data_IF_347984113427
#
_entry.id   IF_347984113427
#
_cell.length_a   1.000
_cell.length_b   1.000
_cell.length_c   1.000
_cell.angle_alpha   90.00
_cell.angle_beta   90.00
_cell.angle_gamma   90.00
#
_symmetry.space_group_name_H-M   'P 1'
#
loop_
_entity.id
_entity.type
_entity.pdbx_description
1 polymer ?
#
# COMPACT_ATOMS: atom_id res chain seq x y z
N UNK A 1 -2.29 -17.57 6.70
CA UNK A 1 -2.67 -19.04 6.45
C UNK A 1 -1.79 -19.64 5.56
N UNK A 2 -1.78 -19.23 4.14
CA UNK A 2 -1.12 -19.77 3.22
C UNK A 2 0.62 -19.78 3.44
N UNK A 3 0.86 -18.80 3.86
CA UNK A 3 2.42 -18.92 4.08
C UNK A 3 2.78 -19.17 5.70
N UNK A 4 2.12 -19.14 6.40
CA UNK A 4 2.07 -19.38 7.94
C UNK A 4 3.14 -17.89 8.32
N UNK A 5 3.13 -16.91 7.75
CA UNK A 5 3.55 -15.63 8.02
C UNK A 5 2.90 -14.32 8.88
N UNK A 6 2.87 -13.69 9.83
CA UNK A 6 2.57 -12.16 10.02
C UNK A 6 2.75 -11.56 9.11
N UNK A 7 1.99 -10.72 8.38
CA UNK A 7 2.41 -9.63 7.28
C UNK A 7 1.98 -8.17 8.37
N UNK A 8 1.51 -8.48 9.34
CA UNK A 8 1.26 -6.91 10.21
C UNK A 8 0.12 -6.90 10.16
N UNK A 9 -0.74 -7.37 9.15
CA UNK A 9 -2.60 -6.41 9.05
C UNK A 9 -2.93 -6.11 10.54
N UNK A 10 -3.61 -4.54 10.07
CA UNK A 10 -4.24 -4.47 11.73
C UNK A 10 -5.19 -3.67 10.75
N UNK A 11 -6.73 -4.45 10.91
CA UNK A 11 -7.92 -3.69 10.56
C UNK A 11 -8.54 -3.46 11.53
N UNK A 12 -8.09 -1.91 11.48
CA UNK A 12 -8.43 -0.96 12.51
C UNK A 12 -9.35 -0.04 11.75
N UNK A 13 -9.90 0.29 10.43
CA UNK A 13 -10.99 0.83 9.43
C UNK A 13 -9.78 2.10 9.60
N UNK A 14 -10.24 2.92 8.36
CA UNK A 14 -9.47 4.10 8.13
C UNK A 14 -11.03 5.54 8.56
N UNK A 15 -10.55 5.94 8.82
CA UNK A 15 -11.34 7.36 8.61
C UNK A 15 -10.50 8.98 8.01
N UNK A 16 -11.25 9.36 7.29
CA UNK A 16 -11.30 10.44 6.59
C UNK A 16 -12.12 11.39 6.82
N UNK A 17 -11.41 13.18 7.34
CA UNK A 17 -12.31 13.82 8.15
C UNK A 17 -12.35 15.13 7.07
N UNK A 18 -13.77 15.55 7.42
CA UNK A 18 -14.59 16.45 7.11
C UNK A 18 -14.94 17.82 7.34
N UNK A 19 -13.72 18.96 7.28
CA UNK A 19 -14.29 20.24 8.06
C UNK A 19 -15.05 21.46 7.32
N UNK A 20 -15.31 20.70 5.88
CA UNK A 20 -16.29 21.72 5.17
C UNK A 20 -17.24 21.06 3.98
N UNK A 21 -18.45 21.36 3.77
CA UNK A 21 -19.44 20.74 3.38
C UNK A 21 -18.95 20.30 2.00
N UNK A 22 -18.05 21.12 0.89
CA UNK A 22 -17.43 20.42 -0.30
C UNK A 22 -16.96 19.40 0.29
N UNK A 23 -16.26 18.76 0.91
CA UNK A 23 -15.28 17.67 1.33
C UNK A 23 -16.11 16.79 1.44
N UNK A 24 -17.39 16.84 2.48
CA UNK A 24 -18.72 15.43 2.17
C UNK A 24 -19.19 15.61 1.03
N UNK A 25 -19.07 16.43 0.12
CA UNK A 25 -19.40 16.68 -0.76
C UNK A 25 -19.07 15.50 -1.68
N UNK A 26 -18.07 15.58 -1.67
CA UNK A 26 -16.82 14.79 -2.56
C UNK A 26 -16.75 13.28 -1.87
N UNK A 27 -17.11 13.32 -0.59
CA UNK A 27 -16.93 11.59 0.08
C UNK A 27 -18.51 11.49 -0.41
N UNK A 28 -19.71 11.61 -0.39
CA UNK A 28 -20.89 11.15 -1.60
C UNK A 28 -20.52 10.70 -2.77
N UNK A 29 -19.84 11.84 -3.23
CA UNK A 29 -19.31 10.89 -4.82
C UNK A 29 -18.44 9.79 -4.52
N UNK A 30 -17.38 10.09 -4.01
CA UNK A 30 -16.90 8.34 -3.57
C UNK A 30 -17.07 7.06 -2.76
N UNK A 31 -18.70 7.55 -2.09
CA UNK A 31 -19.15 6.25 -1.70
C UNK A 31 -20.19 5.68 -2.89
N UNK A 32 -20.51 6.70 -3.34
CA UNK A 32 -20.95 6.31 -4.58
C UNK A 32 -20.47 4.90 -5.76
N UNK A 33 -19.19 5.76 -5.89
CA UNK A 33 -18.22 4.95 -6.65
C UNK A 33 -18.03 3.64 -5.69
N UNK A 34 -17.91 3.78 -4.70
CA UNK A 34 -17.13 2.89 -3.78
C UNK A 34 -18.61 1.43 -3.12
N UNK A 35 -19.59 1.85 -3.28
CA UNK A 35 -20.75 0.92 -3.76
C UNK A 35 -20.66 0.31 -4.77
N UNK A 36 -20.41 0.79 -6.26
CA UNK A 36 -20.28 -0.07 -7.51
C UNK A 36 -19.61 -1.02 -7.69
N UNK A 37 -18.25 -1.05 -6.72
CA UNK A 37 -17.10 -2.61 -6.52
C UNK A 37 -17.70 -2.89 -5.34
N UNK A 38 -18.40 -2.62 -4.51
CA UNK A 38 -18.69 -3.61 -3.28
C UNK A 38 -17.96 -3.32 -1.88
N UNK A 39 -17.10 -2.10 -2.59
CA UNK A 39 -16.17 -1.03 -0.62
C UNK A 39 -17.12 -0.72 0.08
N UNK A 40 -17.63 -1.07 0.94
CA UNK A 40 -18.62 -0.01 2.19
C UNK A 40 -17.49 1.12 2.81
N UNK A 41 -18.56 2.10 3.09
CA UNK A 41 -18.06 3.10 3.15
C UNK A 41 -19.33 3.93 4.13
N UNK A 42 -18.76 4.41 5.54
CA UNK A 42 -19.91 4.54 6.23
C UNK A 42 -20.09 6.33 6.67
N UNK A 43 -20.42 7.08 6.58
CA UNK A 43 -20.97 8.27 6.83
C UNK A 43 -20.79 8.63 8.02
N UNK A 44 -20.41 9.19 9.11
CA UNK A 44 -19.97 9.69 10.22
C UNK A 44 -20.42 11.46 10.54
N UNK A 45 -21.10 11.46 11.44
CA UNK A 45 -21.02 12.85 12.56
C UNK A 45 -19.82 12.92 13.49
N UNK A 46 -19.46 14.29 13.55
CA UNK A 46 -18.62 14.39 14.59
C UNK A 46 -18.40 13.76 15.67
N UNK A 47 -19.76 13.20 16.54
CA UNK A 47 -19.97 12.69 17.99
C UNK A 47 -19.26 11.39 17.53
N UNK A 48 -19.95 10.60 16.08
CA UNK A 48 -19.54 9.10 15.68
C UNK A 48 -17.92 9.11 15.35
N UNK A 49 -17.36 10.08 15.24
CA UNK A 49 -15.89 10.31 14.90
C UNK A 49 -15.40 10.32 16.39
N UNK A 50 -15.99 10.34 17.51
CA UNK A 50 -15.23 10.69 18.81
C UNK A 50 -15.34 9.49 19.33
N UNK A 51 -16.17 8.57 19.10
CA UNK A 51 -16.71 7.45 19.47
C UNK A 51 -15.56 6.37 19.05
N UNK A 52 -15.29 6.43 18.05
CA UNK A 52 -14.52 5.42 16.87
C UNK A 52 -12.51 5.84 17.17
N UNK A 53 -12.66 7.35 17.18
CA UNK A 53 -11.01 8.22 17.53
C UNK A 53 -10.86 8.79 18.55
N UNK A 54 -11.08 8.43 19.74
CA UNK A 54 -11.43 9.34 21.05
C UNK A 54 -10.21 10.38 21.18
N UNK A 55 -9.34 9.94 20.56
CA UNK A 55 -8.04 11.34 20.76
C UNK A 55 -8.28 12.68 19.63
N UNK A 56 -9.08 12.12 18.86
CA UNK A 56 -9.25 13.48 17.55
C UNK A 56 -9.85 14.43 18.08
N UNK A 57 -9.81 15.40 17.83
CA UNK A 57 -10.49 17.25 17.74
C UNK A 57 -11.19 16.46 16.99
N UNK A 58 -12.74 17.34 17.21
CA UNK A 58 -13.30 17.04 16.60
C UNK A 58 -14.46 18.43 16.47
N UNK A 59 -13.44 19.48 16.91
CA UNK A 59 -13.98 20.99 16.56
C UNK A 59 -14.12 21.59 14.77
N UNK A 60 -15.50 21.52 14.42
CA UNK A 60 -15.37 22.23 13.13
C UNK A 60 -15.55 21.02 11.90
N UNK A 61 -15.76 19.94 12.70
CA UNK A 61 -15.70 18.55 11.93
C UNK A 61 -17.44 19.20 11.11
N UNK A 62 -17.71 18.84 10.28
CA UNK A 62 -18.96 18.89 9.50
C UNK A 62 -19.06 17.44 9.79
N UNK A 63 -18.32 16.44 9.28
CA UNK A 63 -18.55 14.92 9.67
C UNK A 63 -17.22 14.43 9.21
N UNK A 64 -17.07 12.79 8.39
CA UNK A 64 -15.90 11.82 8.41
C UNK A 64 -16.68 10.97 7.47
N UNK A 65 -15.76 10.41 6.72
CA UNK A 65 -16.56 9.16 5.96
C UNK A 65 -15.09 7.84 6.24
N UNK A 66 -15.93 6.77 6.59
CA UNK A 66 -14.67 5.71 7.41
C UNK A 66 -15.36 3.96 6.32
N UNK A 67 -14.31 3.20 6.30
CA UNK A 67 -13.80 2.10 5.98
C UNK A 67 -13.94 1.14 6.85
N UNK A 68 -14.22 0.71 7.10
CA UNK A 68 -14.31 -0.27 8.19
C UNK A 68 -13.57 -1.82 8.05
N UNK A 69 -13.38 -1.96 6.88
CA UNK A 69 -12.74 -2.88 5.92
C UNK A 69 -10.86 -2.45 6.01
N UNK A 70 -10.88 -1.48 5.75
CA UNK A 70 -8.93 -0.77 5.94
C UNK A 70 -8.34 -1.46 7.54
N UNK A 71 -7.41 -0.30 7.25
CA UNK A 71 -6.32 -0.28 7.91
C UNK A 71 -4.57 -0.25 7.86
N UNK A 72 -3.84 -0.82 8.24
CA UNK A 72 -2.52 -0.98 7.66
C UNK A 72 -1.58 -1.83 7.76
N UNK A 73 -0.43 -2.40 7.13
CA UNK A 73 0.17 -3.32 7.02
C UNK A 73 1.55 -3.08 7.25
N UNK A 74 2.28 -4.29 7.58
CA UNK A 74 3.93 -3.84 7.32
C UNK A 74 4.41 -4.55 6.16
N UNK A 75 4.56 -3.81 5.17
CA UNK A 75 5.01 -3.52 3.87
C UNK A 75 6.46 -4.58 4.10
N UNK A 76 7.22 -4.58 4.45
CA UNK A 76 8.95 -5.52 4.49
C UNK A 76 8.40 -7.19 4.55
N UNK A 77 7.39 -7.35 6.08
CA UNK A 77 6.93 -8.18 5.85
C UNK A 77 5.83 -9.42 5.19
N UNK A 78 5.02 -8.38 4.77
CA UNK A 78 4.26 -8.57 3.45
C UNK A 78 4.83 -9.06 2.24
N UNK A 79 5.96 -8.44 1.66
CA UNK A 79 7.09 -8.99 0.94
C UNK A 79 7.61 -9.77 1.19
N UNK A 80 7.82 -10.35 2.62
CA UNK A 80 8.58 -11.68 2.63
C UNK A 80 7.30 -12.65 2.81
N UNK A 81 6.43 -12.89 2.87
CA UNK A 81 5.29 -13.32 2.83
C UNK A 81 4.67 -13.94 1.44
N UNK A 82 4.71 -12.94 0.52
CA UNK A 82 4.46 -13.31 -0.33
C UNK A 82 5.70 -13.99 -1.61
N UNK A 83 6.66 -13.29 -1.37
CA UNK A 83 8.49 -13.93 -1.56
C UNK A 83 8.22 -15.64 -1.28
N UNK A 84 8.23 -15.69 0.35
CA UNK A 84 7.82 -17.25 0.60
C UNK A 84 7.06 -17.89 -0.22
N UNK A 85 5.50 -17.81 -0.42
CA UNK A 85 4.36 -18.31 -1.01
C UNK A 85 4.81 -18.24 -2.67
N UNK A 86 5.78 -17.58 -3.12
CA UNK A 86 6.21 -17.99 -4.70
C UNK A 86 7.22 -18.86 -4.91
N UNK A 87 8.14 -18.96 -3.78
CA UNK A 87 9.36 -19.44 -3.79
C UNK A 87 8.52 -21.66 -3.37
N UNK A 88 7.23 -21.44 -2.96
CA UNK A 88 7.02 -22.85 -2.87
C UNK A 88 5.83 -23.05 -3.68
N UNK A 89 5.67 -22.15 -4.54
CA UNK A 89 5.09 -22.63 -5.60
C UNK A 89 5.83 -22.40 -6.98
N UNK A 90 7.55 -23.07 -7.18
CA UNK A 90 8.50 -22.95 -7.89
C UNK A 90 9.27 -21.68 -7.81
N UNK A 91 9.08 -20.53 -8.16
CA UNK A 91 9.70 -19.11 -8.56
C UNK A 91 10.99 -19.13 -7.77
N UNK A 92 11.30 -19.10 -8.48
CA UNK A 92 12.98 -18.57 -8.10
C UNK A 92 13.40 -16.93 -7.89
N UNK A 93 13.79 -16.35 -6.58
CA UNK A 93 14.01 -15.25 -6.41
C UNK A 93 15.65 -14.73 -6.35
N UNK A 94 16.35 -14.24 -7.61
CA UNK A 94 17.51 -13.72 -7.19
C UNK A 94 18.08 -12.50 -6.89
N UNK A 95 18.00 -12.26 -5.59
CA UNK A 95 18.30 -10.83 -4.85
C UNK A 95 20.01 -10.59 -5.67
N UNK A 96 20.49 -9.19 -5.57
CA UNK A 96 21.66 -8.70 -5.47
C UNK A 96 22.12 -9.18 -6.98
N UNK A 97 20.74 -9.10 -7.90
CA UNK A 97 21.29 -9.74 -8.62
C UNK A 97 20.43 -8.67 -10.48
N UNK A 98 21.63 -7.44 -10.55
CA UNK A 98 21.04 -6.53 -11.22
C UNK A 98 20.97 -6.75 -12.88
N UNK A 99 20.04 -6.18 -12.91
CA UNK A 99 19.72 -6.21 -14.86
C UNK A 99 20.44 -4.63 -14.87
N UNK A 100 21.49 -5.38 -16.10
CA UNK A 100 21.99 -4.30 -16.92
C UNK A 100 21.64 -4.05 -18.28
N UNK A 101 21.22 -4.76 -19.54
CA UNK A 101 20.32 -4.83 -20.26
C UNK A 101 19.05 -5.87 -20.77
N UNK A 102 18.72 -5.37 -21.99
CA UNK A 102 17.26 -6.01 -21.84
C UNK A 102 17.34 -6.48 -23.33
N UNK A 103 17.00 -7.40 -24.25
CA UNK A 103 16.95 -7.77 -26.09
C UNK A 103 16.41 -8.61 -26.46
N UNK A 104 16.14 -8.56 -27.25
CA UNK A 104 15.55 -9.84 -28.25
C UNK A 104 16.72 -10.89 -28.69
N UNK A 105 16.60 -12.12 -29.07
CA UNK A 105 17.43 -13.30 -29.46
C UNK A 105 17.02 -13.36 -30.84
N UNK A 106 17.85 -13.65 -31.89
CA UNK A 106 17.75 -13.99 -33.13
C UNK A 106 16.39 -15.20 -33.25
N UNK A 107 15.86 -15.93 -32.08
CA UNK A 107 14.66 -16.94 -32.26
C UNK A 107 13.41 -16.00 -31.35
N UNK A 108 13.34 -14.59 -31.50
CA UNK A 108 12.56 -13.81 -31.04
C UNK A 108 11.74 -13.84 -29.37
N UNK A 109 13.01 -14.90 -28.35
CA UNK A 109 12.74 -14.61 -27.25
C UNK A 109 13.27 -13.36 -26.38
N UNK A 110 13.14 -12.85 -24.82
CA UNK A 110 14.09 -12.11 -24.82
C UNK A 110 15.29 -12.32 -23.73
N UNK A 111 16.33 -12.37 -23.82
CA UNK A 111 17.51 -11.80 -23.08
C UNK A 111 17.80 -10.73 -22.08
N UNK A 112 17.65 -11.42 -20.90
CA UNK A 112 17.88 -10.52 -19.49
C UNK A 112 19.45 -10.25 -19.30
N UNK A 113 20.26 -9.81 -19.83
CA UNK A 113 21.78 -9.56 -19.61
C UNK A 113 21.72 -9.04 -17.89
N UNK A 114 22.59 -9.55 -16.97
CA UNK A 114 22.29 -8.98 -15.42
C UNK A 114 23.98 -9.14 -14.87
N UNK A 115 24.68 -8.71 -13.61
CA UNK A 115 25.67 -8.57 -13.95
C UNK A 115 26.39 -10.31 -13.25
N UNK A 116 25.86 -11.10 -13.01
CA UNK A 116 25.27 -12.47 -12.61
C UNK A 116 25.22 -13.33 -13.94
N UNK A 117 24.78 -12.91 -14.57
CA UNK A 117 24.96 -14.14 -15.67
C UNK A 117 23.27 -13.62 -16.58
N UNK A 118 23.25 -13.97 -17.89
CA UNK A 118 22.14 -14.45 -18.42
C UNK A 118 20.59 -14.81 -18.20
N UNK A 119 19.97 -14.67 -18.29
CA UNK A 119 18.50 -14.93 -18.75
C UNK A 119 17.77 -15.40 -19.97
N UNK A 120 17.29 -16.13 -19.84
CA UNK A 120 16.69 -16.27 -21.49
C UNK A 120 15.03 -16.44 -21.23
N UNK A 121 13.75 -15.71 -21.60
CA UNK A 121 12.44 -16.21 -20.86
C UNK A 121 11.82 -15.72 -21.95
N UNK A 122 10.10 -16.11 -22.53
CA UNK A 122 9.38 -15.71 -23.22
C UNK A 122 8.76 -14.53 -22.96
N UNK A 123 9.10 -13.92 -21.62
CA UNK A 123 8.21 -12.65 -21.07
C UNK A 123 9.24 -11.90 -20.40
N UNK A 124 9.19 -10.60 -20.23
CA UNK A 124 9.41 -9.82 -18.94
C UNK A 124 8.68 -9.03 -18.69
N UNK A 125 8.45 -9.00 -17.13
CA UNK A 125 7.61 -7.63 -16.50
C UNK A 125 8.47 -6.76 -15.69
N UNK A 126 8.58 -5.47 -16.22
CA UNK A 126 9.26 -4.17 -15.69
C UNK A 126 8.41 -4.17 -14.25
N UNK A 127 8.68 -4.39 -12.71
CA UNK A 127 8.38 -4.29 -11.58
C UNK A 127 9.38 -3.31 -10.93
N UNK A 128 9.65 -2.79 -11.22
CA UNK A 128 11.27 -1.86 -10.91
C UNK A 128 10.93 -0.44 -9.78
N UNK A 129 9.29 -0.02 -9.79
CA UNK A 129 9.55 1.12 -8.46
C UNK A 129 9.94 2.03 -9.71
N UNK A 130 10.79 3.39 -8.92
CA UNK A 130 11.23 4.29 -8.93
C UNK A 130 12.36 4.23 -10.57
N UNK A 131 13.04 2.89 -10.94
CA UNK A 131 13.64 2.76 -11.89
C UNK A 131 12.88 1.99 -13.16
N UNK A 132 11.67 2.47 -13.50
CA UNK A 132 10.36 2.22 -14.04
C UNK A 132 10.91 2.78 -15.27
N UNK A 133 11.45 4.09 -15.57
CA UNK A 133 11.99 4.89 -16.56
C UNK A 133 12.95 4.24 -17.46
N UNK A 134 14.12 3.89 -16.44
CA UNK A 134 15.48 3.44 -16.57
C UNK A 134 15.58 2.23 -17.30
N UNK A 135 14.43 1.29 -16.54
CA UNK A 135 14.51 -0.31 -17.23
C UNK A 135 13.30 -0.23 -18.91
N UNK A 136 12.60 0.73 -18.70
CA UNK A 136 12.10 0.86 -19.93
C UNK A 136 13.12 1.27 -21.52
N UNK A 137 13.85 2.12 -21.09
CA UNK A 137 15.08 2.54 -22.46
C UNK A 137 15.63 1.52 -22.19
N UNK A 138 15.99 0.90 -21.79
CA UNK A 138 16.52 -0.64 -22.26
C UNK A 138 15.84 -1.34 -23.00
N UNK A 139 14.70 -1.39 -23.11
CA UNK A 139 13.74 -1.80 -24.37
C UNK A 139 13.20 -0.82 -25.00
N UNK A 140 14.20 0.99 -25.49
CA UNK A 140 13.41 1.82 -26.36
C UNK A 140 12.35 2.30 -25.85
N UNK A 141 11.47 2.50 -24.58
CA UNK A 141 10.60 3.04 -24.23
C UNK A 141 10.66 3.64 -23.56
N UNK A 142 10.09 5.38 -23.58
CA UNK A 142 10.20 6.16 -22.51
C UNK A 142 8.62 6.12 -21.58
N UNK A 143 8.86 5.39 -20.64
CA UNK A 143 7.87 4.94 -19.49
C UNK A 143 7.65 6.39 -18.57
N UNK A 144 6.26 7.21 -18.87
CA UNK A 144 5.61 8.53 -18.29
C UNK A 144 5.88 8.54 -16.72
N UNK A 145 6.67 8.47 -15.96
CA UNK A 145 6.86 8.15 -14.30
C UNK A 145 8.13 9.22 -14.16
N UNK A 146 7.84 10.06 -12.71
CA UNK A 146 8.69 10.35 -12.28
C UNK A 146 8.53 10.20 -10.26
N UNK A 147 9.71 10.03 -9.88
CA UNK A 147 10.21 9.92 -8.46
C UNK A 147 9.32 10.90 -7.73
N UNK A 148 8.69 10.99 -6.27
CA UNK A 148 8.17 12.02 -5.89
C UNK A 148 9.13 11.95 -4.50
N UNK A 149 9.29 12.65 -3.51
CA UNK A 149 9.44 13.10 -2.27
C UNK A 149 8.44 12.73 -1.44
N UNK A 150 8.68 12.12 -0.20
CA UNK A 150 7.40 12.07 0.33
C UNK A 150 7.84 11.78 1.80
N UNK A 151 7.23 12.29 2.90
CA UNK A 151 7.75 12.46 4.46
C UNK A 151 6.52 11.87 5.20
N UNK A 152 7.23 11.30 6.16
CA UNK A 152 6.22 10.87 7.51
C UNK A 152 7.01 10.78 8.65
N UNK A 153 6.51 11.16 9.90
CA UNK A 153 7.08 11.52 11.27
C UNK A 153 6.47 10.59 11.74
N UNK A 154 7.64 9.64 12.74
CA UNK A 154 7.34 9.28 13.79
C UNK A 154 7.67 9.69 14.94
N UNK A 155 6.24 9.76 16.11
CA UNK A 155 6.75 10.43 17.40
C UNK A 155 7.30 9.40 18.47
N UNK A 156 7.80 9.96 19.31
CA UNK A 156 7.66 9.42 20.85
C UNK A 156 6.44 8.80 21.25
N UNK A 157 6.70 7.96 22.25
CA UNK A 157 5.06 7.70 22.77
C UNK A 157 4.75 8.45 23.53
N UNK A 158 3.51 8.82 22.95
CA UNK A 158 2.23 9.55 23.75
C UNK A 158 1.64 8.56 25.06
N UNK A 159 1.67 9.86 26.19
CA UNK A 159 1.51 8.67 27.08
C UNK A 159 0.08 8.49 27.50
N UNK A 160 -1.15 9.23 26.55
CA UNK A 160 -2.45 9.48 26.30
C UNK A 160 -2.89 7.45 25.53
N UNK A 161 -1.91 7.54 24.72
CA UNK A 161 -1.94 6.24 23.59
C UNK A 161 -1.30 4.97 24.76
N UNK A 162 -0.32 5.00 25.11
CA UNK A 162 0.29 4.31 26.54
C UNK A 162 -0.96 3.59 27.45
N UNK A 163 -1.87 4.70 27.61
CA UNK A 163 -2.79 4.43 28.75
C UNK A 163 -4.11 3.89 27.93
N UNK A 164 -4.03 4.33 26.86
CA UNK A 164 -5.18 2.77 26.37
C UNK A 164 -4.76 1.79 25.78
N UNK A 165 -3.41 0.88 25.29
CA UNK A 165 -2.64 0.17 25.42
C UNK A 165 -2.72 -0.83 26.77
N UNK A 166 -2.35 0.13 28.29
CA UNK A 166 -2.40 -0.85 28.98
C UNK A 166 -3.53 -1.46 29.48
N UNK A 167 -4.90 -0.51 29.18
CA UNK A 167 -6.15 -0.95 29.60
C UNK A 167 -6.50 -1.96 28.57
N UNK A 168 -6.03 -2.35 27.28
CA UNK A 168 -6.55 -3.22 26.28
C UNK A 168 -7.42 -2.36 25.13
N UNK A 169 -7.57 -1.84 25.26
CA UNK A 169 -8.46 -0.94 24.44
C UNK A 169 -8.18 -1.41 23.24
N UNK A 170 -9.14 -1.64 22.05
CA UNK A 170 -9.00 -1.60 20.70
C UNK A 170 -7.61 -0.15 20.41
N UNK A 171 -7.02 -0.74 19.27
CA UNK A 171 -6.24 0.69 18.28
C UNK A 171 -7.19 0.85 17.84
N UNK A 172 -7.10 2.45 17.30
CA UNK A 172 -8.19 3.74 16.85
C UNK A 172 -7.59 3.35 15.26
N UNK A 173 -8.44 4.08 14.77
CA UNK A 173 -8.98 4.19 13.38
C UNK A 173 -7.53 4.63 12.40
N UNK A 174 -7.32 4.52 11.85
CA UNK A 174 -5.84 5.42 10.60
C UNK A 174 -6.53 6.37 9.88
#
# INVERSE_FOLDING_TARGET
EETGMNVGFRNVSNIRLAQTQDRMDEYRQYAGVASTIGVQADFLTPDEVKEFWPLCNTEGLVGAIRHPGDGYIQPADLTQALARGARDRGAEIYRNTAVTGISRTEAGEWKVTTDKGEITCEHVISATGNFARQTGRMVGLNVPVIPVEHQYIVTEPHEAIKARHAEGLPEMGV
#
